data_IF_970547703731
#
_entry.id   IF_970547703731
#
_cell.length_a   1.000
_cell.length_b   1.000
_cell.length_c   1.000
_cell.angle_alpha   90.00
_cell.angle_beta   90.00
_cell.angle_gamma   90.00
#
_symmetry.space_group_name_H-M   'P 1'
#
loop_
_entity.id
_entity.type
_entity.pdbx_description
1 polymer ?
#
# COMPACT_ATOMS: atom_id res chain seq x y z
N UNK A 1 -32.35 -6.87 -5.34
CA UNK A 1 -31.09 -5.91 -5.34
C UNK A 1 -29.87 -6.59 -4.56
N UNK A 2 -28.96 -6.87 -4.76
CA UNK A 2 -27.89 -7.24 -4.36
C UNK A 2 -27.12 -5.97 -3.84
N UNK A 3 -26.66 -5.91 -2.44
CA UNK A 3 -26.06 -4.64 -2.07
C UNK A 3 -24.50 -4.94 -2.21
N UNK A 4 -24.17 -4.40 -3.46
CA UNK A 4 -22.80 -4.39 -3.23
C UNK A 4 -21.97 -3.95 -2.47
N UNK A 5 -21.55 -4.82 -1.54
CA UNK A 5 -20.86 -4.32 -0.65
C UNK A 5 -19.59 -3.69 -0.69
N UNK A 6 -19.71 -1.88 -0.34
CA UNK A 6 -18.22 -1.73 -0.56
C UNK A 6 -17.41 -2.19 -0.03
N UNK A 7 -16.29 -3.10 0.23
CA UNK A 7 -15.14 -3.35 0.55
C UNK A 7 -14.17 -1.92 1.20
N UNK A 8 -13.74 -0.80 0.70
CA UNK A 8 -13.92 0.07 0.81
C UNK A 8 -14.22 0.55 2.14
N UNK A 9 -15.75 1.36 1.64
CA UNK A 9 -16.51 1.42 2.81
C UNK A 9 -16.44 0.65 4.10
N UNK A 10 -16.48 -0.76 3.94
CA UNK A 10 -16.42 -1.61 5.08
C UNK A 10 -14.58 -1.36 5.73
N UNK A 11 -13.77 -1.22 5.37
CA UNK A 11 -12.63 -1.00 5.88
C UNK A 11 -12.50 -0.08 6.34
N UNK A 12 -13.20 1.56 5.71
CA UNK A 12 -13.56 2.48 6.66
C UNK A 12 -14.87 2.22 8.39
N UNK A 13 -15.93 1.58 7.92
CA UNK A 13 -16.39 0.88 8.46
C UNK A 13 -15.67 0.83 10.58
N UNK A 14 -15.01 -0.55 9.79
CA UNK A 14 -13.74 -0.83 10.77
C UNK A 14 -13.13 -0.65 11.70
N UNK A 15 -12.58 0.68 11.01
CA UNK A 15 -11.23 1.53 11.48
C UNK A 15 -12.06 2.03 12.31
N UNK A 16 -13.28 3.00 12.04
CA UNK A 16 -14.15 4.02 12.97
C UNK A 16 -14.75 3.41 14.16
N UNK A 17 -15.04 1.87 13.74
CA UNK A 17 -15.69 1.06 14.97
C UNK A 17 -14.26 0.98 16.59
N UNK A 18 -12.94 0.94 15.54
CA UNK A 18 -11.79 0.38 16.63
C UNK A 18 -11.43 1.68 17.10
N UNK A 19 -12.06 2.93 17.06
CA UNK A 19 -11.64 4.10 17.21
C UNK A 19 -12.05 4.58 18.68
N UNK A 20 -11.73 5.52 18.94
CA UNK A 20 -12.34 6.86 19.93
C UNK A 20 -12.69 7.82 19.82
N UNK A 21 -12.86 7.93 18.18
CA UNK A 21 -13.08 9.43 17.78
C UNK A 21 -14.46 8.96 17.46
N UNK A 22 -15.15 10.16 17.74
CA UNK A 22 -16.40 10.56 17.26
C UNK A 22 -16.49 11.01 15.94
N UNK A 23 -18.06 10.68 15.31
CA UNK A 23 -17.79 11.14 13.64
C UNK A 23 -17.75 12.75 13.77
N UNK A 24 -17.98 13.75 14.67
CA UNK A 24 -17.13 14.66 14.16
C UNK A 24 -16.06 14.87 14.24
N UNK A 25 -15.27 14.43 15.23
CA UNK A 25 -13.82 14.74 15.12
C UNK A 25 -13.21 13.83 13.81
N UNK A 26 -13.96 12.75 13.61
CA UNK A 26 -13.16 12.12 12.19
C UNK A 26 -13.24 13.11 10.92
N UNK A 27 -14.83 13.87 10.95
CA UNK A 27 -14.86 14.67 9.99
C UNK A 27 -14.15 15.91 10.28
N UNK A 28 -13.60 16.49 11.05
CA UNK A 28 -12.87 17.62 11.35
C UNK A 28 -11.34 17.49 10.86
N UNK A 29 -10.65 16.30 11.40
CA UNK A 29 -9.08 15.90 10.72
C UNK A 29 -9.55 15.56 9.62
N UNK A 30 -10.40 14.90 8.84
CA UNK A 30 -10.32 15.08 7.53
C UNK A 30 -11.03 15.91 6.48
N UNK A 31 -11.10 17.26 7.28
CA UNK A 31 -11.53 18.18 6.62
C UNK A 31 -12.68 18.35 5.83
N UNK A 32 -13.94 17.65 6.25
CA UNK A 32 -15.37 17.62 6.09
C UNK A 32 -15.93 18.72 6.75
N UNK A 33 -16.91 19.19 6.24
CA UNK A 33 -17.49 20.41 6.53
C UNK A 33 -18.64 19.91 7.68
N UNK A 34 -19.45 18.70 7.65
CA UNK A 34 -20.62 17.70 8.33
C UNK A 34 -20.06 16.46 8.88
N UNK A 35 -20.64 16.15 9.72
CA UNK A 35 -20.43 14.98 10.30
C UNK A 35 -21.25 13.71 9.90
N UNK A 36 -22.31 13.95 9.17
CA UNK A 36 -23.13 13.18 8.65
C UNK A 36 -22.87 11.89 7.48
N UNK A 37 -21.53 13.10 6.45
CA UNK A 37 -20.59 12.46 5.55
C UNK A 37 -20.45 11.06 6.06
N UNK A 38 -19.57 11.24 7.05
CA UNK A 38 -18.65 10.00 7.44
C UNK A 38 -19.77 8.75 7.84
N UNK A 39 -21.21 8.47 8.23
CA UNK A 39 -22.04 7.59 8.00
C UNK A 39 -22.11 7.43 6.56
N UNK A 40 -22.53 8.41 5.62
CA UNK A 40 -22.73 7.88 4.15
C UNK A 40 -21.28 7.43 3.75
N UNK A 41 -19.92 7.53 4.11
CA UNK A 41 -18.99 7.27 3.26
C UNK A 41 -18.98 5.42 4.04
N UNK A 42 -19.31 5.08 5.26
CA UNK A 42 -19.12 3.76 6.20
C UNK A 42 -20.40 2.61 6.02
N UNK A 43 -21.23 3.88 5.30
CA UNK A 43 -22.17 2.66 4.87
C UNK A 43 -22.12 2.61 3.29
N UNK A 44 -21.11 3.16 2.49
CA UNK A 44 -20.88 2.99 0.72
C UNK A 44 -21.84 3.73 0.58
N UNK A 45 -22.76 4.84 1.02
CA UNK A 45 -23.67 5.15 0.47
C UNK A 45 -23.08 6.65 -0.92
N UNK A 46 -22.01 6.50 -0.08
CA UNK A 46 -21.53 7.85 -0.50
C UNK A 46 -19.66 7.01 -0.58
N UNK A 47 -19.19 7.65 -2.47
CA UNK A 47 -17.51 6.71 -2.12
C UNK A 47 -16.17 7.81 -1.26
N UNK A 48 -15.45 7.09 -0.96
CA UNK A 48 -14.54 8.00 -0.50
C UNK A 48 -13.66 8.48 -1.11
N UNK A 49 -13.41 10.19 -1.12
CA UNK A 49 -13.06 10.90 -1.82
C UNK A 49 -11.72 11.02 -1.60
N UNK A 50 -10.70 10.28 -2.73
CA UNK A 50 -9.03 9.69 -2.51
C UNK A 50 -8.28 10.59 -2.16
N UNK A 51 -8.41 12.35 -2.45
CA UNK A 51 -7.73 13.32 -1.47
C UNK A 51 -8.15 12.86 -0.07
N UNK A 52 -8.79 12.02 0.22
CA UNK A 52 -9.40 12.51 1.55
C UNK A 52 -8.67 11.33 2.09
N UNK A 53 -8.43 10.53 1.44
CA UNK A 53 -7.77 8.92 2.22
C UNK A 53 -6.41 9.46 2.91
N UNK A 54 -5.69 10.36 2.63
CA UNK A 54 -4.15 10.61 3.62
C UNK A 54 -4.74 11.09 5.03
N UNK A 55 -5.90 12.16 5.47
CA UNK A 55 -5.88 12.51 6.35
C UNK A 55 -7.27 11.69 6.80
N UNK A 56 -7.98 10.88 6.55
CA UNK A 56 -8.60 9.43 7.10
C UNK A 56 -7.92 8.97 7.79
N UNK A 57 -6.90 8.12 6.70
CA UNK A 57 -5.77 7.25 7.41
C UNK A 57 -4.67 7.71 8.78
N UNK A 58 -4.24 9.21 8.60
CA UNK A 58 -3.73 9.80 9.70
C UNK A 58 -4.78 9.76 11.10
N UNK A 59 -5.97 9.96 11.35
CA UNK A 59 -7.08 10.17 11.86
C UNK A 59 -7.41 8.42 12.49
N UNK A 60 -7.45 7.66 11.61
CA UNK A 60 -7.96 6.38 11.92
C UNK A 60 -6.96 5.35 12.22
N UNK A 61 -5.75 5.84 12.18
CA UNK A 61 -4.64 4.60 11.61
C UNK A 61 -4.43 3.70 10.95
N UNK A 62 -4.69 4.04 9.44
CA UNK A 62 -4.69 2.96 8.56
C UNK A 62 -3.69 3.01 7.30
N UNK A 63 -3.00 1.98 7.35
CA UNK A 63 -2.37 2.17 5.77
C UNK A 63 -2.72 2.89 4.56
N UNK A 64 -2.38 4.03 4.57
CA UNK A 64 -2.92 5.15 3.64
C UNK A 64 -2.26 4.13 2.24
N UNK A 65 -1.38 3.74 1.79
CA UNK A 65 -1.44 3.22 0.41
C UNK A 65 -2.19 1.71 0.46
N UNK A 66 -2.25 0.84 1.26
CA UNK A 66 -3.42 0.12 1.11
C UNK A 66 -4.78 0.48 0.84
N UNK A 67 -5.25 1.73 1.72
CA UNK A 67 -6.23 2.03 1.65
C UNK A 67 -6.89 3.00 0.30
N UNK A 68 -5.62 3.44 -0.04
CA UNK A 68 -5.91 4.14 -1.51
C UNK A 68 -5.78 3.34 -2.39
N UNK A 69 -5.00 2.02 -2.64
CA UNK A 69 -5.17 1.33 -3.77
C UNK A 69 -6.47 0.68 -3.75
N UNK A 70 -6.52 -0.27 -2.62
CA UNK A 70 -8.10 -0.83 -2.77
C UNK A 70 -9.29 0.41 -2.71
N UNK A 71 -9.33 1.71 -2.81
CA UNK A 71 -10.00 2.72 -3.03
C UNK A 71 -9.74 2.37 -4.82
N UNK A 72 -8.71 2.83 -5.34
CA UNK A 72 -8.71 2.74 -6.77
C UNK A 72 -8.91 2.04 -7.58
N UNK A 73 -8.89 0.28 -6.98
CA UNK A 73 -9.26 -0.69 -6.98
C UNK A 73 -10.50 -1.01 -7.68
N UNK A 74 -11.38 -0.14 -6.04
CA UNK A 74 -12.90 -0.33 -6.36
C UNK A 74 -13.63 0.29 -7.11
N UNK A 75 -13.36 1.36 -7.21
CA UNK A 75 -13.40 2.82 -7.67
C UNK A 75 -13.48 2.93 -9.62
N UNK A 76 -12.23 2.65 -9.95
CA UNK A 76 -11.22 2.60 -10.84
C UNK A 76 -10.77 1.21 -11.44
N UNK A 77 -11.04 0.20 -11.47
CA UNK A 77 -10.18 -1.20 -11.55
C UNK A 77 -9.26 -0.65 -13.19
N UNK A 78 -9.19 -0.05 -13.96
CA UNK A 78 -8.67 -0.06 -14.67
C UNK A 78 -7.48 0.75 -14.66
N UNK A 79 -7.45 1.83 -13.77
CA UNK A 79 -6.39 2.77 -13.55
C UNK A 79 -5.40 1.81 -12.51
N UNK A 80 -6.29 1.25 -11.64
CA UNK A 80 -5.44 0.31 -10.43
C UNK A 80 -4.64 -0.50 -11.17
N UNK A 81 -5.19 -1.28 -12.63
CA UNK A 81 -4.41 -2.08 -13.31
C UNK A 81 -2.94 -1.37 -13.98
N UNK A 82 -2.93 -0.03 -14.73
CA UNK A 82 -2.04 0.56 -14.72
C UNK A 82 -0.88 0.70 -13.86
N UNK A 83 -1.54 1.76 -12.98
CA UNK A 83 -0.88 2.11 -11.55
C UNK A 83 0.15 0.46 -11.17
N UNK A 84 -0.51 -1.14 -11.01
CA UNK A 84 0.06 -2.38 -10.96
C UNK A 84 1.19 -2.42 -12.04
N UNK A 85 0.84 -2.55 -13.23
CA UNK A 85 1.51 -2.81 -14.43
C UNK A 85 2.68 -1.74 -14.77
N UNK A 86 2.32 -0.65 -14.97
CA UNK A 86 2.93 0.11 -15.47
C UNK A 86 4.30 0.67 -14.45
N UNK A 87 3.79 0.86 -13.05
CA UNK A 87 4.75 1.38 -11.94
C UNK A 87 4.87 0.33 -10.85
N UNK A 88 4.37 -0.87 -11.09
CA UNK A 88 4.84 -1.98 -10.20
C UNK A 88 3.85 -1.62 -8.66
N UNK A 89 3.05 -1.04 -8.55
CA UNK A 89 2.41 -0.45 -7.13
C UNK A 89 1.29 -1.61 -6.62
N UNK A 90 1.13 -1.54 -5.23
CA UNK A 90 2.54 -1.62 -4.31
C UNK A 90 3.87 -2.30 -3.90
N UNK A 91 4.64 -1.49 -3.80
CA UNK A 91 5.61 -2.06 -3.27
C UNK A 91 5.72 -3.16 -2.14
N UNK A 92 6.68 -4.20 -2.45
CA UNK A 92 6.83 -4.68 -1.38
C UNK A 92 7.34 -4.24 0.16
N UNK A 93 7.57 -5.17 1.50
CA UNK A 93 8.08 -4.59 2.67
C UNK A 93 9.26 -4.49 2.31
N UNK A 94 10.31 -4.84 1.41
CA UNK A 94 11.51 -5.11 0.92
C UNK A 94 12.09 -4.11 0.17
N UNK A 95 11.55 -3.35 -0.86
CA UNK A 95 11.31 -2.38 -1.45
C UNK A 95 11.40 -1.33 -0.81
N UNK A 96 10.19 -0.86 0.22
CA UNK A 96 9.89 0.07 0.80
C UNK A 96 11.35 0.37 2.00
N UNK A 97 11.42 -0.63 2.26
CA UNK A 97 12.75 -0.69 3.51
C UNK A 97 14.11 -0.20 2.48
N UNK A 98 14.06 -0.73 1.63
CA UNK A 98 15.35 0.25 0.81
C UNK A 98 15.27 1.86 0.12
N UNK A 99 13.81 1.51 -0.69
CA UNK A 99 13.46 3.25 -0.77
C UNK A 99 13.75 3.64 0.40
N UNK A 100 13.08 3.47 1.43
CA UNK A 100 13.31 3.92 2.78
C UNK A 100 14.52 4.55 3.40
N UNK A 101 15.69 3.44 2.76
CA UNK A 101 16.86 3.92 3.03
C UNK A 101 17.59 4.47 2.43
N UNK A 102 17.18 4.82 1.45
CA UNK A 102 17.68 5.25 0.20
C UNK A 102 17.37 7.07 0.34
N UNK A 103 16.15 6.75 0.23
CA UNK A 103 15.25 8.38 1.15
C UNK A 103 16.39 9.12 2.19
N UNK A 104 16.52 8.46 3.08
CA UNK A 104 17.53 8.77 4.21
C UNK A 104 18.56 9.65 4.35
N UNK A 105 19.65 8.26 3.23
CA UNK A 105 21.01 8.56 3.03
C UNK A 105 20.78 9.48 1.89
N UNK A 106 19.78 10.15 1.09
CA UNK A 106 19.84 11.46 0.36
C UNK A 106 19.58 12.42 0.78
N UNK A 107 18.96 12.76 2.03
CA UNK A 107 18.93 13.62 3.16
C UNK A 107 20.34 14.64 3.32
N UNK A 108 21.49 13.74 2.95
CA UNK A 108 22.86 13.90 2.93
C UNK A 108 23.53 14.70 2.13
N UNK A 109 22.73 14.55 0.70
CA UNK A 109 23.57 14.57 -0.56
C UNK A 109 22.98 13.55 -1.49
N UNK A 110 23.36 14.42 -2.67
CA UNK A 110 22.79 13.18 -3.55
C UNK A 110 24.00 11.76 -4.18
N UNK A 111 22.89 10.70 -4.24
CA UNK A 111 24.03 9.49 -4.15
C UNK A 111 23.61 9.18 -5.94
N UNK A 112 24.69 9.05 -6.66
CA UNK A 112 25.02 8.60 -7.58
C UNK A 112 24.70 7.34 -7.62
N UNK A 113 23.79 6.38 -7.65
CA UNK A 113 23.29 5.06 -8.32
C UNK A 113 24.02 4.66 -9.23
N UNK A 114 24.77 5.29 -10.06
CA UNK A 114 25.11 4.72 -11.46
C UNK A 114 26.76 4.77 -10.75
N UNK A 115 27.46 3.48 -11.78
CA UNK A 115 28.83 3.36 -12.12
C UNK A 115 29.47 2.72 -10.57
N UNK A 116 30.35 2.73 -9.68
CA UNK A 116 31.00 1.75 -9.20
C UNK A 116 29.93 1.13 -7.52
N UNK A 117 29.24 2.26 -7.18
CA UNK A 117 28.37 2.21 -6.21
C UNK A 117 27.22 0.78 -6.76
N UNK A 118 26.26 0.99 -8.28
CA UNK A 118 25.09 0.52 -8.42
C UNK A 118 25.72 -0.82 -8.57
N UNK A 119 27.23 -0.87 -9.41
CA UNK A 119 27.52 -2.43 -9.19
C UNK A 119 27.77 -3.22 -7.96
N UNK A 120 28.28 -2.66 -6.82
CA UNK A 120 28.21 -2.87 -5.74
C UNK A 120 26.83 -3.36 -4.92
N UNK A 121 26.07 -2.74 -5.61
CA UNK A 121 24.70 -2.14 -4.89
C UNK A 121 24.15 -4.18 -5.77
N UNK A 122 23.85 -4.13 -6.98
CA UNK A 122 23.94 -5.26 -7.27
C UNK A 122 24.59 -6.32 -6.94
N UNK A 123 25.37 -6.06 -7.40
CA UNK A 123 26.04 -7.79 -6.40
C UNK A 123 25.94 -7.88 -4.85
N UNK A 124 25.44 -6.75 -4.35
CA UNK A 124 24.65 -7.32 -2.56
C UNK A 124 23.29 -7.64 -2.95
N UNK A 125 22.69 -7.77 -4.03
CA UNK A 125 21.55 -7.94 -3.76
C UNK A 125 21.28 -9.48 -4.68
N UNK A 126 22.60 -10.16 -5.74
CA UNK A 126 22.97 -10.89 -5.79
C UNK A 126 22.89 -11.83 -4.47
N UNK A 127 23.76 -11.84 -3.87
CA UNK A 127 24.47 -12.30 -2.63
C UNK A 127 23.12 -12.43 -1.86
N UNK A 128 22.16 -11.62 -1.75
CA UNK A 128 21.11 -11.75 -0.45
C UNK A 128 19.49 -12.58 -1.38
N UNK A 129 19.61 -12.28 -3.05
CA UNK A 129 18.55 -13.87 -3.53
C UNK A 129 18.68 -15.24 -3.10
N UNK A 130 17.61 -15.69 -2.79
CA UNK A 130 17.66 -17.23 -2.51
C UNK A 130 18.41 -17.62 -3.42
N UNK A 131 19.37 -18.92 -3.23
CA UNK A 131 20.07 -19.89 -4.30
C UNK A 131 19.09 -20.60 -4.82
N UNK A 132 18.85 -20.25 -6.06
CA UNK A 132 17.81 -21.07 -6.46
C UNK A 132 18.60 -22.08 -6.98
N UNK A 133 19.03 -23.25 -6.19
CA UNK A 133 20.19 -23.92 -6.91
C UNK A 133 20.65 -25.29 -5.59
N UNK A 134 19.72 -25.34 -4.95
CA UNK A 134 20.19 -26.85 -4.08
C UNK A 134 18.77 -27.83 -4.15
N UNK A 135 17.44 -27.91 -5.09
CA UNK A 135 16.56 -28.43 -5.24
C UNK A 135 16.30 -29.78 -5.90
N UNK A 136 17.04 -29.44 -6.92
CA UNK A 136 17.05 -30.48 -8.18
C UNK A 136 18.43 -31.37 -8.71
N UNK A 137 19.40 -31.72 -7.43
CA UNK A 137 20.03 -33.18 -7.44
C UNK A 137 19.53 -34.33 -7.12
N UNK A 138 18.34 -34.28 -6.29
CA UNK A 138 17.87 -35.57 -5.87
C UNK A 138 17.07 -36.47 -6.16
N UNK A 139 16.75 -36.36 -7.48
CA UNK A 139 15.84 -36.86 -8.24
C UNK A 139 16.59 -38.10 -9.20
N UNK A 140 18.24 -37.89 -9.39
CA UNK A 140 18.84 -39.12 -10.19
C UNK A 140 19.58 -40.09 -9.22
N UNK A 141 18.08 -41.45 -9.41
CA UNK A 141 18.54 -42.22 -8.32
C UNK A 141 18.00 -43.75 -8.46
N UNK A 142 17.21 -43.83 -9.43
CA UNK A 142 16.93 -45.20 -9.31
C UNK A 142 17.61 -46.28 -9.61
N UNK A 143 17.96 -47.35 -8.69
CA UNK A 143 18.37 -48.81 -9.50
C UNK A 143 16.93 -49.48 -9.64
N UNK A 144 16.89 -49.77 -10.19
CA UNK A 144 16.12 -51.32 -10.77
C UNK A 144 16.21 -52.47 -9.70
#
# INVERSE_FOLDING_TARGET
>A
MSANHSLVAKVLSDAIEASDLTQREIAAHAGFNHSNIISMLKSGETRIPLDRIPALSTALNLDQQKFLLQAIEEYHPNVHQVLVDVLGLPLSDAETTILGMYRMAALRGEIEVTGPFGRAFESLLELAAPTANTLLRDCDGAPT
#
